data_IF_743804221694
#
_entry.id   IF_743804221694
#
_cell.length_a   1.000
_cell.length_b   1.000
_cell.length_c   1.000
_cell.angle_alpha   90.00
_cell.angle_beta   90.00
_cell.angle_gamma   90.00
#
_symmetry.space_group_name_H-M   'P 1'
#
loop_
_entity.id
_entity.type
_entity.pdbx_description
1 polymer ?
#
# COMPACT_ATOMS: atom_id res chain seq x y z
N UNK A 1 21.43 -0.78 -22.74
CA UNK A 1 20.92 0.13 -21.17
C UNK A 1 20.13 1.09 -21.79
N UNK A 2 19.36 0.91 -21.07
CA UNK A 2 17.66 1.92 -20.60
C UNK A 2 18.03 3.06 -20.15
N UNK A 3 17.98 3.67 -21.13
CA UNK A 3 18.25 5.30 -20.02
C UNK A 3 17.12 5.52 -19.02
N UNK A 4 17.48 5.52 -17.92
CA UNK A 4 15.52 5.94 -16.96
C UNK A 4 15.62 7.32 -17.10
N UNK A 5 14.36 7.14 -17.36
CA UNK A 5 13.94 8.55 -17.48
C UNK A 5 13.94 9.31 -16.60
N UNK A 6 13.34 11.22 -16.76
CA UNK A 6 13.56 11.78 -15.63
C UNK A 6 12.96 11.69 -14.31
N UNK A 7 12.03 11.50 -15.06
CA UNK A 7 10.63 10.69 -13.59
C UNK A 7 11.16 10.10 -12.68
N UNK A 8 11.97 8.96 -13.33
CA UNK A 8 12.37 8.00 -13.15
C UNK A 8 13.17 7.86 -11.86
N UNK A 9 14.08 9.07 -12.73
CA UNK A 9 15.40 9.16 -11.59
C UNK A 9 15.09 10.14 -10.59
N UNK A 10 13.86 10.75 -10.15
CA UNK A 10 13.38 11.93 -9.38
C UNK A 10 12.80 11.30 -8.37
N UNK A 11 12.39 9.77 -8.67
CA UNK A 11 11.42 9.10 -8.04
C UNK A 11 12.47 7.80 -7.06
N UNK A 12 13.25 7.82 -7.86
CA UNK A 12 14.56 6.94 -7.04
C UNK A 12 15.63 7.72 -6.15
N UNK A 13 15.62 9.15 -6.73
CA UNK A 13 15.65 10.50 -5.64
C UNK A 13 14.78 10.17 -4.07
N UNK A 14 13.52 10.50 -4.48
CA UNK A 14 13.04 10.83 -3.11
C UNK A 14 12.83 9.46 -2.68
N UNK A 15 12.99 8.16 -3.11
CA UNK A 15 13.27 7.22 -2.34
C UNK A 15 14.55 7.04 -1.65
N UNK A 16 15.71 7.16 -2.21
CA UNK A 16 16.73 7.30 -1.53
C UNK A 16 16.91 8.52 -0.26
N UNK A 17 16.41 9.14 -0.23
CA UNK A 17 16.05 10.22 0.67
C UNK A 17 14.98 9.75 2.03
N UNK A 18 14.09 9.07 1.52
CA UNK A 18 13.02 8.47 2.78
C UNK A 18 13.23 7.48 2.96
N UNK A 19 13.23 6.48 1.92
CA UNK A 19 13.81 4.93 3.05
C UNK A 19 15.67 4.85 2.23
N UNK A 20 16.12 4.68 3.51
CA UNK A 20 17.29 4.09 3.40
C UNK A 20 17.86 3.21 2.28
N UNK A 21 18.08 3.74 1.29
CA UNK A 21 18.44 2.63 0.25
C UNK A 21 19.90 2.40 0.83
N UNK A 22 19.81 0.48 0.94
CA UNK A 22 21.66 0.10 1.23
C UNK A 22 22.95 0.98 0.78
N UNK A 23 23.54 0.86 1.23
CA UNK A 23 25.11 1.88 0.81
C UNK A 23 25.38 1.32 -0.37
N UNK A 24 25.70 2.49 -1.59
CA UNK A 24 26.39 1.95 -2.72
C UNK A 24 27.91 1.38 -1.54
N UNK A 25 27.89 -0.29 -1.66
CA UNK A 25 29.01 -0.70 -1.55
C UNK A 25 29.91 -0.83 -3.08
N UNK A 26 30.96 -0.01 -3.45
CA UNK A 26 31.39 -0.46 -4.81
C UNK A 26 30.42 0.10 -6.00
N UNK A 27 30.68 1.53 -6.82
CA UNK A 27 30.46 1.48 -7.57
C UNK A 27 28.87 1.06 -9.18
N UNK A 28 28.81 0.32 -8.94
CA UNK A 28 27.28 -0.32 -9.60
C UNK A 28 26.40 -1.07 -8.73
N UNK A 29 26.81 -1.67 -7.25
CA UNK A 29 25.25 -2.64 -6.85
C UNK A 29 25.11 -1.48 -5.45
N UNK A 30 23.59 -1.83 -4.97
CA UNK A 30 22.96 -1.18 -4.11
C UNK A 30 22.34 -2.66 -3.17
N UNK A 31 23.45 -2.60 -2.39
CA UNK A 31 23.34 -4.11 -0.95
C UNK A 31 22.26 -3.50 0.06
N UNK A 32 21.86 -4.73 0.16
CA UNK A 32 20.86 -4.27 1.79
C UNK A 32 21.82 -4.43 2.85
N UNK A 33 21.95 -3.07 3.79
CA UNK A 33 22.78 -3.17 4.77
C UNK A 33 22.73 -4.26 5.43
N UNK A 34 23.78 -5.17 5.89
CA UNK A 34 23.43 -6.37 6.52
C UNK A 34 23.12 -6.40 8.22
N UNK A 35 23.35 -5.19 8.78
CA UNK A 35 23.60 -4.92 9.89
C UNK A 35 22.41 -4.20 10.03
N UNK A 36 21.67 -4.03 9.69
CA UNK A 36 20.57 -3.48 9.43
C UNK A 36 19.04 -3.92 9.61
N UNK A 37 18.04 -3.79 10.88
CA UNK A 37 17.05 -4.58 10.97
C UNK A 37 16.04 -3.65 10.30
N UNK A 38 15.09 -4.14 9.09
CA UNK A 38 14.01 -3.33 8.81
C UNK A 38 12.59 -3.69 9.40
N UNK A 39 12.08 -3.38 9.61
CA UNK A 39 10.80 -3.53 9.76
C UNK A 39 9.83 -3.79 9.03
N UNK A 40 8.57 -4.40 9.02
CA UNK A 40 7.27 -5.55 8.27
C UNK A 40 7.51 -4.77 7.44
N UNK A 41 6.95 -3.07 7.56
CA UNK A 41 6.31 -2.09 7.04
C UNK A 41 7.28 -1.58 6.07
N UNK A 42 8.77 -1.38 6.26
CA UNK A 42 9.61 -0.88 5.62
C UNK A 42 10.17 -1.74 4.70
N UNK A 43 9.95 -2.72 5.16
CA UNK A 43 10.28 -4.18 4.08
C UNK A 43 9.06 -4.52 2.88
N UNK A 44 8.16 -4.46 3.30
CA UNK A 44 6.93 -4.21 2.41
C UNK A 44 6.68 -3.04 1.48
N UNK A 45 6.94 -1.71 2.04
CA UNK A 45 7.45 -0.72 1.47
C UNK A 45 8.26 -1.14 -0.12
N UNK A 46 9.58 -1.47 0.74
CA UNK A 46 10.59 -2.02 -0.40
C UNK A 46 10.18 -2.76 -1.27
N UNK A 47 9.69 -3.81 -1.11
CA UNK A 47 9.58 -4.92 -1.84
C UNK A 47 8.38 -4.77 -3.16
N UNK A 48 7.41 -3.71 -2.42
CA UNK A 48 6.38 -2.99 -3.20
C UNK A 48 7.24 -2.02 -4.12
N UNK A 49 7.99 -1.15 -4.13
CA UNK A 49 8.77 -0.41 -5.08
C UNK A 49 9.16 -1.16 -5.84
N UNK A 50 10.56 -2.33 -5.57
CA UNK A 50 11.19 -3.18 -6.17
C UNK A 50 10.59 -3.92 -7.45
N UNK A 51 9.37 -4.23 -7.25
CA UNK A 51 8.50 -4.92 -7.50
C UNK A 51 7.84 -4.08 -8.64
N UNK A 52 7.32 -3.02 -8.37
CA UNK A 52 7.21 -1.78 -9.38
C UNK A 52 7.96 -1.82 -10.85
N UNK A 53 9.64 -1.19 -9.64
CA UNK A 53 10.63 -0.53 -10.79
C UNK A 53 11.42 -2.22 -11.52
N UNK A 54 10.98 -3.52 -11.47
CA UNK A 54 11.73 -4.58 -11.42
C UNK A 54 12.71 -4.47 -12.26
N UNK A 55 12.46 -2.91 -13.96
CA UNK A 55 13.10 -3.21 -14.93
C UNK A 55 14.29 -2.58 -14.60
N UNK A 56 14.69 -1.40 -13.57
CA UNK A 56 15.36 -0.57 -13.39
C UNK A 56 16.25 -0.86 -11.60
N UNK A 57 15.30 -2.38 -11.51
CA UNK A 57 16.80 -2.79 -10.44
C UNK A 57 16.95 -3.99 -10.12
N UNK A 58 18.16 -4.15 -10.01
CA UNK A 58 18.68 -5.86 -9.95
C UNK A 58 18.10 -6.97 -9.38
N UNK A 59 17.79 -7.93 -10.09
CA UNK A 59 16.46 -9.22 -9.77
C UNK A 59 17.67 -9.68 -8.34
N UNK A 60 18.87 -9.41 -8.12
CA UNK A 60 19.86 -10.13 -6.74
C UNK A 60 19.31 -9.47 -5.50
N UNK A 61 19.14 -7.82 -5.73
CA UNK A 61 19.07 -7.11 -4.67
C UNK A 61 17.59 -7.75 -4.32
N UNK A 62 16.45 -7.88 -4.97
CA UNK A 62 15.47 -8.12 -4.89
C UNK A 62 15.48 -8.98 -4.11
N UNK A 63 16.20 -10.47 -4.69
CA UNK A 63 16.09 -11.81 -4.11
C UNK A 63 16.28 -11.84 -2.44
N UNK A 64 17.53 -10.60 -2.25
CA UNK A 64 18.06 -10.58 -0.83
C UNK A 64 16.96 -10.34 0.27
N UNK A 65 16.16 -9.04 -0.43
CA UNK A 65 15.42 -8.21 0.28
C UNK A 65 13.73 -9.04 0.56
N UNK A 66 13.68 -10.38 -0.44
CA UNK A 66 12.70 -11.33 -0.21
C UNK A 66 13.16 -12.48 0.39
N UNK A 67 14.02 -13.04 0.64
CA UNK A 67 15.38 -13.94 1.23
C UNK A 67 14.79 -13.25 2.83
N UNK A 68 15.15 -12.07 3.10
CA UNK A 68 15.12 -11.85 4.58
C UNK A 68 13.59 -11.54 4.60
N UNK A 69 12.24 -10.79 4.32
CA UNK A 69 11.13 -11.39 4.46
C UNK A 69 10.90 -12.69 4.75
N UNK A 70 11.33 -13.45 4.00
CA UNK A 70 10.67 -14.79 4.08
C UNK A 70 11.36 -15.18 5.97
N UNK A 71 12.62 -14.83 5.81
CA UNK A 71 12.88 -15.66 7.58
C UNK A 71 12.32 -14.22 8.73
N UNK A 72 11.96 -13.15 8.34
CA UNK A 72 10.79 -12.84 9.26
C UNK A 72 9.72 -12.94 9.18
N UNK A 73 8.94 -13.34 8.02
CA UNK A 73 8.00 -14.15 8.25
C UNK A 73 7.64 -15.26 9.01
N UNK A 74 8.56 -16.26 8.62
CA UNK A 74 9.02 -17.54 9.26
C UNK A 74 9.32 -17.59 10.95
N UNK A 75 10.33 -16.18 11.26
CA UNK A 75 9.97 -15.85 13.17
C UNK A 75 9.33 -15.84 13.65
N UNK A 76 8.44 -14.48 13.14
CA UNK A 76 7.11 -13.84 13.19
C UNK A 76 5.94 -13.86 12.76
N UNK A 77 5.65 -14.66 12.31
CA UNK A 77 3.92 -15.31 11.48
C UNK A 77 3.17 -14.55 11.93
N UNK A 78 2.99 -14.33 13.30
CA UNK A 78 1.76 -14.05 14.28
C UNK A 78 1.46 -12.27 14.27
N UNK A 79 2.84 -11.12 13.93
CA UNK A 79 2.52 -10.42 14.04
C UNK A 79 1.64 -9.39 12.72
N UNK A 80 0.72 -8.11 13.57
CA UNK A 80 -0.08 -7.60 12.59
C UNK A 80 0.55 -7.25 11.23
N UNK A 81 1.63 -6.44 11.49
CA UNK A 81 2.05 -6.07 10.34
C UNK A 81 2.75 -6.79 9.61
N UNK A 82 3.06 -8.20 9.73
CA UNK A 82 3.17 -9.41 8.89
C UNK A 82 2.31 -9.47 7.99
N UNK A 83 1.03 -9.09 7.96
CA UNK A 83 -0.03 -9.60 6.90
C UNK A 83 0.30 -8.79 5.75
N UNK A 84 0.74 -7.29 5.69
CA UNK A 84 1.16 -6.89 4.48
C UNK A 84 2.31 -7.26 3.95
N UNK A 85 3.31 -7.88 4.84
CA UNK A 85 4.79 -8.18 4.18
C UNK A 85 4.25 -9.20 3.40
N UNK A 86 3.57 -10.56 4.25
CA UNK A 86 3.17 -11.65 3.19
C UNK A 86 2.41 -10.97 2.18
N UNK A 87 1.37 -10.23 1.97
CA UNK A 87 1.10 -9.94 0.71
C UNK A 87 1.62 -9.17 -0.52
N UNK A 88 2.71 -8.66 -0.19
CA UNK A 88 3.77 -8.02 -0.90
C UNK A 88 5.01 -9.25 -1.63
N UNK A 89 4.94 -10.27 -0.17
CA UNK A 89 5.90 -11.78 -1.13
C UNK A 89 5.13 -12.24 -2.03
N UNK A 90 3.95 -12.62 -1.24
CA UNK A 90 2.95 -13.35 -2.25
C UNK A 90 2.24 -13.08 -3.55
N UNK A 91 2.20 -11.62 -3.92
CA UNK A 91 2.04 -11.27 -5.15
C UNK A 91 3.56 -10.59 -5.99
N UNK A 92 4.52 -10.82 -5.57
CA UNK A 92 6.23 -11.02 -6.57
C UNK A 92 5.95 -12.37 -7.12
N UNK A 93 5.72 -13.10 -6.29
CA UNK A 93 5.41 -14.45 -6.83
C UNK A 93 4.31 -14.99 -7.80
N UNK A 94 3.13 -13.89 -7.39
CA UNK A 94 1.96 -14.40 -8.21
C UNK A 94 2.40 -13.56 -9.69
N UNK A 95 2.96 -12.65 -9.67
CA UNK A 95 3.26 -11.94 -10.94
C UNK A 95 4.42 -12.68 -12.05
N UNK A 96 5.31 -13.66 -10.98
CA UNK A 96 6.19 -14.48 -11.62
C UNK A 96 7.51 -13.31 -12.19
N UNK A 97 7.87 -12.42 -10.61
CA UNK A 97 9.04 -11.64 -10.37
C UNK A 97 9.69 -12.54 -9.92
N UNK A 98 9.55 -13.22 -8.56
CA UNK A 98 10.17 -13.63 -8.08
C UNK A 98 10.01 -15.14 -8.20
N UNK A 99 10.87 -16.23 -7.76
CA UNK A 99 10.17 -17.54 -7.05
C UNK A 99 9.66 -17.42 -5.28
N UNK A 100 8.97 -17.84 -4.92
CA UNK A 100 8.24 -18.05 -3.83
C UNK A 100 8.09 -19.30 -3.09
N UNK A 101 8.48 -19.94 -1.73
CA UNK A 101 8.03 -21.14 -1.69
C UNK A 101 6.71 -21.33 -1.31
N UNK A 102 5.98 -21.97 -0.73
CA UNK A 102 4.85 -22.97 -1.35
C UNK A 102 4.07 -22.69 -0.21
N UNK A 103 4.82 -21.98 1.30
CA UNK A 103 4.13 -22.24 1.93
C UNK A 103 3.50 -20.62 2.70
N UNK A 104 4.24 -19.61 1.72
CA UNK A 104 3.43 -18.25 1.76
C UNK A 104 2.40 -18.34 1.41
N UNK A 105 1.53 -19.33 0.92
CA UNK A 105 -0.10 -19.54 0.41
C UNK A 105 -0.55 -19.69 1.61
N UNK A 106 0.00 -20.82 2.68
CA UNK A 106 -0.74 -20.81 3.73
C UNK A 106 -0.16 -19.85 4.72
N UNK A 107 0.61 -19.05 4.52
CA UNK A 107 0.78 -17.75 5.39
C UNK A 107 -0.39 -16.71 5.21
N UNK A 108 -0.48 -16.46 3.96
CA UNK A 108 -1.42 -15.74 2.81
C UNK A 108 -2.75 -16.16 4.08
N UNK A 109 -3.38 -17.52 3.51
CA UNK A 109 -4.15 -18.13 4.00
C UNK A 109 -4.97 -17.76 5.47
N UNK A 110 -3.73 -17.97 6.35
CA UNK A 110 -3.83 -18.02 7.56
C UNK A 110 -3.95 -16.32 8.44
N UNK A 111 -3.18 -15.16 7.60
CA UNK A 111 -3.12 -13.95 7.43
C UNK A 111 -5.03 -13.21 7.36
N UNK A 112 -5.72 -13.93 6.35
CA UNK A 112 -6.89 -13.68 6.30
C UNK A 112 -7.50 -13.69 7.45
N UNK A 113 -7.08 -14.71 8.24
CA UNK A 113 -8.16 -15.43 9.22
C UNK A 113 -8.05 -14.55 10.42
N UNK A 114 -6.64 -13.65 10.35
CA UNK A 114 -6.69 -12.73 11.71
C UNK A 114 -7.36 -11.41 11.64
N UNK A 115 -7.92 -10.91 13.04
CA UNK A 115 -8.27 -9.35 12.93
C UNK A 115 -6.80 -8.73 12.35
N UNK A 116 -6.72 -7.75 12.04
CA UNK A 116 -5.74 -7.39 11.34
C UNK A 116 -6.22 -5.72 11.96
N UNK A 117 -6.99 -5.50 12.34
CA UNK A 117 -7.44 -4.22 12.88
C UNK A 117 -7.48 -3.03 11.62
N UNK A 118 -6.49 -3.84 10.43
CA UNK A 118 -6.53 -2.72 9.34
C UNK A 118 -7.87 -3.60 7.83
N UNK A 119 -8.59 -3.33 7.54
CA UNK A 119 -9.70 -3.31 6.66
C UNK A 119 -9.05 -3.58 5.61
N UNK A 120 -8.29 -2.23 4.89
CA UNK A 120 -7.91 -2.11 3.89
C UNK A 120 -6.79 -3.95 3.77
N UNK A 121 -5.87 -4.09 4.57
CA UNK A 121 -4.96 -5.19 4.82
C UNK A 121 -5.69 -6.43 4.33
N UNK A 122 -6.95 -6.94 5.01
CA UNK A 122 -7.58 -7.62 4.86
C UNK A 122 -8.16 -7.86 3.60
N UNK A 123 -8.62 -6.87 2.71
CA UNK A 123 -9.45 -7.00 1.30
C UNK A 123 -8.28 -7.16 0.72
N UNK A 124 -7.10 -6.95 0.45
CA UNK A 124 -6.30 -6.79 -0.21
C UNK A 124 -5.48 -8.00 -0.39
N UNK A 125 -5.66 -8.86 1.12
CA UNK A 125 -4.98 -10.56 1.16
C UNK A 125 -6.04 -11.70 0.87
N UNK A 126 -7.36 -11.36 0.82
CA UNK A 126 -8.85 -11.98 0.10
C UNK A 126 -8.97 -11.90 -0.92
N UNK A 127 -8.80 -10.25 -1.96
CA UNK A 127 -8.65 -10.61 -3.47
C UNK A 127 -7.22 -11.42 -4.18
N UNK A 128 -6.52 -11.42 -3.15
CA UNK A 128 -4.92 -11.93 -3.81
C UNK A 128 -4.92 -13.32 -3.50
N UNK A 129 -6.07 -13.94 -2.36
CA UNK A 129 -5.71 -15.71 -2.70
C UNK A 129 -6.79 -15.79 -3.38
N UNK A 130 -7.55 -15.10 -4.15
CA UNK A 130 -8.94 -15.20 -4.92
C UNK A 130 -7.87 -15.51 -5.89
N UNK A 131 -6.91 -14.23 -6.47
CA UNK A 131 -6.14 -14.60 -7.54
C UNK A 131 -5.09 -15.48 -7.68
N UNK A 132 -4.73 -16.04 -6.76
CA UNK A 132 -3.71 -17.16 -6.62
C UNK A 132 -4.04 -18.49 -7.07
N UNK A 133 -4.95 -19.02 -5.56
CA UNK A 133 -5.60 -19.80 -5.82
C UNK A 133 -6.98 -20.15 -5.75
N UNK A 134 -7.66 -19.41 -6.92
CA UNK A 134 -9.18 -19.38 -7.83
C UNK A 134 -9.65 -19.41 -5.81
N UNK A 135 -9.71 -18.74 -5.06
CA UNK A 135 -10.44 -19.23 -3.78
C UNK A 135 -11.70 -18.22 -3.86
N UNK A 136 -12.66 -18.91 -4.33
CA UNK A 136 -14.32 -18.78 -4.16
C UNK A 136 -14.84 -17.58 -2.64
N UNK A 137 -14.25 -18.92 -1.76
CA UNK A 137 -14.61 -17.88 -0.29
C UNK A 137 -14.50 -16.57 -0.37
N UNK A 138 -12.67 -16.90 -0.62
CA UNK A 138 -12.14 -15.71 0.22
C UNK A 138 -12.75 -14.16 -1.40
N UNK A 139 -12.90 -14.38 -2.43
CA UNK A 139 -13.47 -13.40 -3.63
C UNK A 139 -15.02 -13.08 -2.72
N UNK A 140 -15.83 -13.69 -2.61
CA UNK A 140 -17.20 -13.88 -1.47
C UNK A 140 -17.05 -13.14 -0.39
N UNK A 141 -16.11 -13.22 0.65
CA UNK A 141 -15.70 -12.23 1.77
C UNK A 141 -15.67 -11.13 1.53
N UNK A 142 -14.20 -11.32 0.39
CA UNK A 142 -14.07 -9.14 0.03
C UNK A 142 -15.30 -8.73 -0.66
N UNK A 143 -15.68 -9.11 -1.62
CA UNK A 143 -16.68 -8.62 -2.48
C UNK A 143 -18.03 -8.00 -1.16
N UNK A 144 -17.97 -8.48 -0.32
CA UNK A 144 -19.48 -8.20 0.86
C UNK A 144 -18.50 -7.13 1.92
N UNK A 145 -16.95 -7.40 2.28
CA UNK A 145 -16.72 -6.21 3.05
C UNK A 145 -16.47 -5.08 1.84
N UNK A 146 -16.26 -5.25 0.90
CA UNK A 146 -16.18 -4.00 -0.11
C UNK A 146 -17.62 -2.90 -0.22
N UNK A 147 -18.85 -4.00 -0.32
CA UNK A 147 -20.16 -3.50 -0.70
C UNK A 147 -20.57 -2.89 0.77
N UNK A 148 -19.87 -3.12 2.13
CA UNK A 148 -19.84 -2.72 3.50
C UNK A 148 -19.39 -1.27 3.45
N UNK A 149 -17.95 -0.87 3.05
CA UNK A 149 -17.30 -0.19 2.99
C UNK A 149 -18.16 0.51 2.26
N UNK A 150 -18.53 0.33 1.15
CA UNK A 150 -18.65 1.82 -0.22
C UNK A 150 -20.43 2.19 0.48
N UNK A 151 -21.08 1.79 1.62
CA UNK A 151 -21.98 2.08 2.33
C UNK A 151 -21.54 2.77 3.51
N UNK A 152 -20.43 2.73 4.05
CA UNK A 152 -20.21 3.27 5.24
C UNK A 152 -19.37 4.51 5.65
N UNK A 153 -18.48 4.66 3.81
CA UNK A 153 -18.00 5.51 4.04
C UNK A 153 -18.86 6.95 3.24
N UNK A 154 -20.56 6.49 2.93
CA UNK A 154 -21.25 8.07 2.76
C UNK A 154 -21.95 8.02 4.18
N UNK A 155 -21.78 7.19 5.26
CA UNK A 155 -22.68 7.47 6.21
C UNK A 155 -21.87 8.63 7.46
N UNK A 156 -22.64 9.66 7.65
CA UNK A 156 -22.14 10.78 8.32
C UNK A 156 -21.45 10.37 9.94
N UNK A 157 -22.17 9.30 10.68
CA UNK A 157 -22.30 8.24 12.08
C UNK A 157 -21.28 7.70 11.76
N UNK A 158 -20.40 7.17 10.97
CA UNK A 158 -19.16 6.13 10.73
C UNK A 158 -17.88 7.19 11.32
N UNK A 159 -16.91 6.75 12.36
CA UNK A 159 -15.99 7.52 12.85
C UNK A 159 -15.32 7.35 11.33
N UNK A 160 -14.56 8.70 11.36
CA UNK A 160 -13.65 10.01 10.24
C UNK A 160 -12.40 8.10 9.92
N UNK A 161 -11.86 8.21 10.61
CA UNK A 161 -10.72 7.09 10.16
C UNK A 161 -11.29 5.64 9.54
N UNK A 162 -12.34 5.33 10.19
CA UNK A 162 -13.22 4.35 9.47
C UNK A 162 -13.37 4.44 8.14
N UNK A 163 -14.48 5.91 8.09
CA UNK A 163 -15.10 6.58 6.53
C UNK A 163 -13.65 6.70 5.83
N UNK A 164 -12.77 7.28 6.16
CA UNK A 164 -11.73 7.09 5.03
C UNK A 164 -11.11 5.63 4.38
N UNK A 165 -10.88 4.72 5.71
CA UNK A 165 -10.53 3.65 4.98
C UNK A 165 -11.61 2.69 3.93
N UNK A 166 -13.09 2.74 4.51
CA UNK A 166 -13.87 2.28 3.50
C UNK A 166 -14.24 2.86 2.45
N UNK A 167 -13.92 3.73 2.36
CA UNK A 167 -14.08 4.80 0.67
C UNK A 167 -12.44 4.44 -0.18
N UNK A 168 -11.60 4.54 0.49
CA UNK A 168 -10.49 4.12 -0.30
C UNK A 168 -10.68 2.64 -0.96
N UNK A 169 -10.97 1.57 0.15
CA UNK A 169 -12.02 0.16 -0.24
C UNK A 169 -12.56 0.39 -1.78
N UNK A 170 -13.70 1.18 -1.22
CA UNK A 170 -14.35 0.97 -2.47
C UNK A 170 -13.94 1.49 -3.61
N UNK A 171 -13.84 2.42 -3.47
CA UNK A 171 -12.92 3.30 -4.79
C UNK A 171 -11.85 2.62 -5.53
N UNK A 172 -10.73 1.66 -5.10
CA UNK A 172 -9.54 1.07 -5.17
C UNK A 172 -10.04 -0.16 -5.94
N UNK A 173 -11.26 -1.08 -5.80
CA UNK A 173 -12.03 -1.88 -5.58
C UNK A 173 -13.16 -1.73 -5.98
N UNK A 174 -13.68 -0.98 -6.83
CA UNK A 174 -14.77 0.00 -7.61
C UNK A 174 -15.15 -1.51 -8.24
N UNK A 175 -14.65 -2.29 -8.71
CA UNK A 175 -15.30 -3.42 -9.79
C UNK A 175 -16.03 -4.13 -9.18
N UNK A 176 -15.41 -4.49 -7.94
CA UNK A 176 -16.42 -5.88 -7.05
C UNK A 176 -17.59 -5.05 -6.04
N UNK A 177 -17.85 -3.74 -6.57
CA UNK A 177 -18.92 -2.77 -5.68
C UNK A 177 -20.20 -3.16 -7.00
N UNK A 178 -21.38 -4.04 -6.15
CA UNK A 178 -22.06 -4.16 -7.21
C UNK A 178 -23.19 -2.45 -7.64
N UNK A 179 -23.13 -1.61 -6.95
CA UNK A 179 -23.26 -0.40 -7.44
C UNK A 179 -22.71 1.02 -7.24
N UNK A 180 -21.75 0.95 -7.64
CA UNK A 180 -20.72 2.02 -7.36
C UNK A 180 -20.80 3.28 -8.04
N UNK A 181 -20.84 4.23 -7.49
CA UNK A 181 -21.60 5.28 -8.07
C UNK A 181 -20.27 6.34 -7.91
N UNK A 182 -19.36 6.74 -8.94
CA UNK A 182 -18.18 7.48 -8.56
C UNK A 182 -18.52 8.89 -8.03
N UNK A 183 -20.04 9.63 -8.71
CA UNK A 183 -19.81 10.95 -8.06
C UNK A 183 -20.73 11.11 -5.94
N UNK A 184 -21.62 9.88 -5.96
CA UNK A 184 -21.33 10.04 -4.54
C UNK A 184 -20.04 9.46 -3.81
N UNK A 185 -19.11 9.30 -3.93
CA UNK A 185 -17.95 9.02 -3.69
C UNK A 185 -16.97 9.66 -3.81
N UNK A 186 -17.03 10.96 -4.62
CA UNK A 186 -16.48 11.93 -4.69
C UNK A 186 -16.88 13.04 -3.75
N UNK A 187 -18.30 12.89 -3.41
CA UNK A 187 -19.32 13.55 -2.74
C UNK A 187 -18.45 13.36 -1.36
N UNK A 188 -18.63 11.97 -0.95
CA UNK A 188 -17.87 11.47 0.55
C UNK A 188 -16.69 11.96 0.77
N UNK A 189 -15.89 11.47 -0.53
CA UNK A 189 -14.51 11.99 -0.02
C UNK A 189 -13.99 13.69 0.08
N UNK A 190 -14.65 14.38 -0.62
CA UNK A 190 -15.04 16.17 -0.43
C UNK A 190 -15.57 16.43 0.77
N UNK A 191 -16.78 15.71 1.33
CA UNK A 191 -17.22 15.87 3.13
C UNK A 191 -15.89 15.66 4.04
N UNK A 192 -15.67 14.45 3.71
CA UNK A 192 -14.64 14.02 4.67
C UNK A 192 -12.84 14.97 4.43
N UNK A 193 -12.11 15.38 3.91
CA UNK A 193 -11.36 16.57 3.46
C UNK A 193 -12.06 17.68 4.22
N UNK A 194 -12.92 17.77 3.87
CA UNK A 194 -13.29 19.31 4.53
C UNK A 194 -13.67 19.21 5.85
N UNK A 195 -14.06 18.03 6.34
CA UNK A 195 -13.94 17.89 7.82
C UNK A 195 -12.59 17.98 8.25
N UNK A 196 -11.59 16.90 7.86
CA UNK A 196 -10.22 17.43 8.33
C UNK A 196 -10.00 18.50 8.64
N UNK A 197 -9.58 19.17 6.97
CA UNK A 197 -9.32 20.33 7.53
C UNK A 197 -10.04 21.56 8.53
N UNK A 198 -11.53 21.56 8.58
CA UNK A 198 -12.06 22.04 9.39
C UNK A 198 -11.75 22.26 11.02
N UNK A 199 -11.68 20.84 11.06
CA UNK A 199 -11.30 20.44 12.76
C UNK A 199 -9.94 20.20 12.66
N UNK A 200 -9.10 20.49 12.21
CA UNK A 200 -8.04 20.45 12.32
C UNK A 200 -6.94 18.71 12.60
N UNK A 201 -7.93 18.00 11.93
CA UNK A 201 -7.86 16.75 12.35
C UNK A 201 -6.47 15.44 12.19
N UNK A 202 -5.96 15.34 13.03
CA UNK A 202 -4.20 14.81 13.02
C UNK A 202 -4.73 13.18 12.63
N UNK A 203 -4.52 12.83 11.08
CA UNK A 203 -4.64 11.82 10.53
C UNK A 203 -3.17 10.74 10.48
N UNK A 204 -3.42 9.50 11.01
CA UNK A 204 -1.76 8.65 10.69
C UNK A 204 -1.42 8.93 8.78
N UNK A 205 -0.10 8.30 9.29
CA UNK A 205 0.46 8.61 7.47
C UNK A 205 -0.55 7.44 6.54
N UNK A 206 -0.71 6.52 7.31
CA UNK A 206 -2.05 5.54 6.39
C UNK A 206 -2.90 5.89 5.71
N UNK A 207 -3.74 6.42 6.56
CA UNK A 207 -4.83 7.21 6.92
C UNK A 207 -4.61 8.45 5.35
N UNK A 208 -3.48 9.21 5.50
CA UNK A 208 -3.83 10.36 4.62
C UNK A 208 -3.13 9.71 3.13
N UNK A 209 -2.39 8.08 2.83
CA UNK A 209 -2.07 7.89 2.23
C UNK A 209 -3.80 7.10 1.58
N UNK A 210 -4.55 6.88 1.89
CA UNK A 210 -5.52 5.88 1.61
C UNK A 210 -6.55 6.63 1.25
N UNK A 211 -6.58 7.74 1.93
CA UNK A 211 -7.24 9.36 1.22
C UNK A 211 -6.79 9.89 -0.04
N UNK A 212 -5.23 10.13 -0.40
CA UNK A 212 -4.85 10.40 -1.35
C UNK A 212 -5.01 9.71 -2.55
N UNK A 213 -4.97 8.19 -2.16
CA UNK A 213 -4.84 7.43 -3.24
C UNK A 213 -6.49 7.02 -4.07
N UNK A 214 -7.42 7.67 -2.93
CA UNK A 214 -8.81 7.84 -3.69
C UNK A 214 -9.49 8.94 -4.25
N UNK A 215 -8.79 9.86 -3.87
CA UNK A 215 -8.49 10.84 -4.56
C UNK A 215 -8.07 10.97 -6.01
N UNK A 216 -7.10 10.15 -5.75
CA UNK A 216 -6.17 10.06 -7.98
C UNK A 216 -7.32 9.36 -8.22
N UNK A 217 -7.34 8.20 -7.97
CA UNK A 217 -8.50 7.43 -8.26
C UNK A 217 -9.86 8.17 -8.90
N UNK A 218 -10.57 8.70 -7.93
CA UNK A 218 -11.74 9.55 -8.45
C UNK A 218 -11.85 10.72 -9.23
N UNK A 219 -10.21 11.20 -9.38
CA UNK A 219 -10.34 12.57 -10.25
C UNK A 219 -9.87 12.21 -11.34
N UNK A 220 -10.08 11.32 -12.16
CA UNK A 220 -10.51 10.97 -13.68
C UNK A 220 -11.84 10.99 -13.78
N UNK A 221 -12.57 10.82 -12.78
CA UNK A 221 -14.00 10.95 -13.13
C UNK A 221 -14.84 11.59 -12.45
N UNK A 222 -14.64 12.21 -11.61
CA UNK A 222 -15.23 13.46 -10.87
C UNK A 222 -14.63 14.77 -10.11
N UNK A 223 -15.05 15.92 -9.59
CA UNK A 223 -14.13 17.01 -9.66
C UNK A 223 -13.63 16.54 -8.14
N UNK A 224 -12.39 16.42 -7.92
CA UNK A 224 -11.91 16.56 -6.64
C UNK A 224 -10.89 17.55 -6.22
N UNK A 225 -10.65 18.16 -5.34
CA UNK A 225 -10.16 19.39 -5.31
C UNK A 225 -8.97 19.02 -5.00
N UNK A 226 -7.95 20.20 -6.54
CA UNK A 226 -6.03 19.71 -5.91
C UNK A 226 -5.78 20.63 -5.07
N UNK A 227 -6.27 21.56 -4.26
CA UNK A 227 -5.62 22.72 -3.21
C UNK A 227 -5.74 21.30 -2.22
N UNK A 228 -6.74 20.61 -1.86
CA UNK A 228 -7.19 19.48 -0.91
C UNK A 228 -5.96 18.27 -1.23
N UNK A 229 -5.91 18.15 -1.95
CA UNK A 229 -4.38 17.24 -2.48
C UNK A 229 -3.14 17.40 -2.02
N UNK A 230 -3.07 18.24 -2.69
CA UNK A 230 -1.84 18.72 -2.05
C UNK A 230 -1.59 19.09 -0.87
N UNK A 231 -2.53 19.60 -0.18
CA UNK A 231 -2.16 19.57 1.67
C UNK A 231 -1.73 18.19 2.05
N UNK A 232 -2.82 17.58 1.87
CA UNK A 232 -2.51 16.05 2.31
C UNK A 232 -1.47 15.43 1.92
N UNK A 233 -0.93 15.87 0.62
CA UNK A 233 0.34 15.39 0.07
C UNK A 233 1.68 15.79 0.57
N UNK A 234 1.23 17.24 1.04
CA UNK A 234 2.61 18.33 1.40
C UNK A 234 2.49 17.64 3.37
N UNK A 235 1.97 17.59 3.64
CA UNK A 235 1.55 16.55 5.21
C UNK A 235 2.40 15.83 5.11
N UNK A 236 2.21 14.72 4.23
CA UNK A 236 2.69 13.28 4.32
C UNK A 236 4.04 13.39 4.20
N UNK A 237 4.88 14.56 3.56
CA UNK A 237 5.74 14.43 2.76
C UNK A 237 6.68 15.09 4.04
N UNK A 238 5.90 15.94 4.62
CA UNK A 238 6.31 17.13 6.07
C UNK A 238 6.34 16.04 6.88
N UNK A 239 5.73 14.89 7.49
CA UNK A 239 6.16 13.64 8.11
C UNK A 239 7.12 12.89 8.52
N UNK A 240 7.41 12.79 6.84
CA UNK A 240 8.58 11.55 6.13
C UNK A 240 9.62 11.87 6.84
N UNK A 241 10.02 11.04 7.51
CA UNK A 241 11.49 11.29 8.10
C UNK A 241 12.27 9.64 8.04
N UNK A 242 13.23 9.21 7.79
CA UNK A 242 14.18 7.62 7.62
C UNK A 242 13.36 7.35 8.35
N UNK A 243 13.02 6.00 8.05
CA UNK A 243 12.40 4.91 9.16
C UNK A 243 10.87 5.28 9.38
N UNK A 244 10.11 5.85 9.30
CA UNK A 244 9.03 6.46 9.47
C UNK A 244 7.67 5.67 8.85
N UNK A 245 6.70 5.56 9.55
CA UNK A 245 5.54 5.13 8.93
C UNK A 245 5.19 5.61 7.68
N UNK A 246 4.99 7.22 7.90
CA UNK A 246 5.00 8.11 6.94
C UNK A 246 5.82 8.16 6.06
N UNK A 247 7.24 7.49 5.81
CA UNK A 247 7.75 7.45 4.43
C UNK A 247 8.06 6.08 4.06
N UNK A 248 7.53 5.06 5.10
CA UNK A 248 6.80 3.71 3.76
C UNK A 248 5.40 4.28 3.34
N UNK A 249 4.87 5.46 3.50
CA UNK A 249 3.23 5.90 3.12
C UNK A 249 3.96 6.63 1.74
N UNK A 250 4.57 7.75 2.00
CA UNK A 250 5.25 8.05 1.29
C UNK A 250 5.21 7.64 0.14
N UNK A 251 6.26 7.04 0.14
CA UNK A 251 7.01 5.43 -1.24
C UNK A 251 5.67 5.27 -1.63
N UNK A 252 4.73 4.88 -1.35
CA UNK A 252 4.01 3.59 -1.45
C UNK A 252 2.98 4.76 -2.66
N UNK A 253 2.69 6.36 -2.04
CA UNK A 253 2.03 7.01 -2.92
C UNK A 253 3.07 7.61 -4.18
N UNK A 254 4.21 7.85 -4.28
CA UNK A 254 5.29 8.39 -5.20
C UNK A 254 5.55 7.15 -6.19
N UNK A 255 5.80 5.99 -5.88
CA UNK A 255 5.53 4.58 -6.52
C UNK A 255 4.40 4.39 -7.21
N UNK A 256 3.18 4.97 -7.01
CA UNK A 256 1.66 4.81 -7.58
C UNK A 256 1.34 6.19 -8.65
N UNK A 257 1.97 7.52 -8.26
CA UNK A 257 1.58 8.40 -8.66
C UNK A 257 2.66 9.70 -9.47
N UNK A 258 3.77 9.37 -9.11
CA UNK A 258 4.82 10.02 -9.40
C UNK A 258 5.48 10.07 -10.24
#
# INVERSE_FOLDING_TARGET
MQTLSEFEISVLENLALILPLPERVDDDKIFPDPTRKYSPEELAALLHLYGKYRDMTELEILHEYVDYALDLIKDSPRLPAMTRLITEVADLGRKGIIHIPAWIHKALQDAVTRDTGNPTELVESLLLLYLVNNDKAAQRKAKHIINSCYRAARESETELNGRIDCLHIAVTCCDYVSRFNVRKAGEAWNEISHRIFAESYNLSPDKIFNLLEAANELAGYTPIPSDARQKLKNRLKETATPHSIAACAYSRYAALYL
#
